data_IF_939276506010
#
_entry.id   IF_939276506010
#
_cell.length_a   1.000
_cell.length_b   1.000
_cell.length_c   1.000
_cell.angle_alpha   90.00
_cell.angle_beta   90.00
_cell.angle_gamma   90.00
#
_symmetry.space_group_name_H-M   'P 1'
#
loop_
_entity.id
_entity.type
_entity.pdbx_description
1 polymer ?
#
# COMPACT_ATOMS: atom_id res chain seq x y z
N UNK A 1 -20.68 4.61 -3.67
CA UNK A 1 -20.06 3.75 -2.92
C UNK A 1 -20.56 2.61 -2.31
N UNK A 2 -19.58 1.53 -2.15
CA UNK A 2 -20.29 0.45 -2.10
C UNK A 2 -19.14 0.40 -0.57
N UNK A 3 -19.52 -0.90 0.36
CA UNK A 3 -18.97 -1.52 1.48
C UNK A 3 -18.78 -2.64 1.21
N UNK A 4 -17.58 -3.10 1.21
CA UNK A 4 -17.03 -4.23 0.50
C UNK A 4 -16.66 -5.10 2.33
N UNK A 5 -17.11 -5.98 2.75
CA UNK A 5 -16.13 -7.02 3.40
C UNK A 5 -16.20 -8.19 3.45
N UNK A 6 -14.91 -8.81 3.44
CA UNK A 6 -14.55 -10.16 3.99
C UNK A 6 -14.50 -10.93 4.81
N UNK A 7 -14.67 -12.13 5.89
CA UNK A 7 -14.76 -12.69 6.83
C UNK A 7 -13.29 -13.31 7.15
N UNK A 8 -12.08 -12.32 6.83
CA UNK A 8 -10.88 -13.60 7.06
C UNK A 8 -10.55 -13.39 8.43
N UNK A 9 -11.43 -12.97 9.39
CA UNK A 9 -11.09 -13.14 11.05
C UNK A 9 -11.48 -15.00 11.08
N UNK A 10 -12.32 -15.37 10.07
CA UNK A 10 -12.89 -17.10 9.87
C UNK A 10 -11.16 -17.69 10.11
N UNK A 11 -10.55 -17.28 9.01
CA UNK A 11 -9.61 -18.07 8.64
C UNK A 11 -8.17 -17.60 9.41
N UNK A 12 -8.17 -16.50 9.93
CA UNK A 12 -6.70 -15.76 10.74
C UNK A 12 -5.64 -15.09 9.81
N UNK A 13 -6.33 -15.43 7.99
CA UNK A 13 -5.32 -14.12 7.29
C UNK A 13 -5.23 -13.28 7.70
N UNK A 14 -4.75 -12.35 7.53
CA UNK A 14 -4.09 -11.58 7.63
C UNK A 14 -4.01 -10.70 9.28
N UNK A 15 -3.41 -11.79 10.22
CA UNK A 15 -3.96 -11.44 11.47
C UNK A 15 -2.29 -11.21 12.27
N UNK A 16 -2.45 -9.90 13.13
CA UNK A 16 -0.78 -9.44 13.61
C UNK A 16 -1.08 -9.17 15.11
N UNK A 17 -0.48 -8.94 15.78
CA UNK A 17 -0.11 -8.59 17.07
C UNK A 17 -0.76 -7.27 17.34
N UNK A 18 -1.27 -6.93 16.62
CA UNK A 18 -2.33 -5.74 17.17
C UNK A 18 -3.82 -5.87 16.47
N UNK A 19 -3.48 -6.24 15.04
CA UNK A 19 -5.52 -6.66 14.66
C UNK A 19 -5.12 -8.22 14.84
N UNK A 20 -5.84 -9.05 15.66
CA UNK A 20 -5.85 -10.39 15.48
C UNK A 20 -6.81 -11.17 15.38
N UNK A 21 -8.03 -10.52 14.67
CA UNK A 21 -8.88 -10.95 14.41
C UNK A 21 -9.48 -9.97 12.74
N UNK A 22 -8.83 -9.78 11.84
CA UNK A 22 -8.97 -8.92 10.73
C UNK A 22 -10.37 -9.38 10.52
N UNK A 23 -11.11 -8.11 9.36
CA UNK A 23 -12.19 -8.58 8.42
C UNK A 23 -11.56 -7.90 7.44
N UNK A 24 -10.68 -7.92 6.18
CA UNK A 24 -10.43 -7.29 5.33
C UNK A 24 -11.72 -6.49 4.47
N UNK A 25 -11.50 -5.72 4.18
CA UNK A 25 -12.33 -4.53 4.18
C UNK A 25 -12.37 -3.81 2.55
N UNK A 26 -12.95 -3.58 1.97
CA UNK A 26 -12.58 -1.74 1.26
C UNK A 26 -14.26 -1.12 0.87
N UNK A 27 -14.00 0.33 1.38
CA UNK A 27 -15.14 0.68 0.58
C UNK A 27 -14.58 1.47 -1.16
N UNK A 28 -15.50 0.75 -1.78
CA UNK A 28 -15.08 0.47 -3.53
C UNK A 28 -16.00 1.74 -4.08
N UNK A 29 -15.17 2.90 -4.30
CA UNK A 29 -16.28 4.07 -5.08
C UNK A 29 -15.83 4.19 -6.33
N UNK A 30 -16.97 4.04 -7.22
CA UNK A 30 -17.22 4.15 -8.72
C UNK A 30 -17.73 5.46 -8.94
N UNK A 31 -16.80 6.34 -9.99
CA UNK A 31 -16.65 7.80 -10.09
C UNK A 31 -17.50 6.96 -11.88
N UNK A 32 -18.98 8.03 -12.06
CA UNK A 32 -19.07 7.40 -13.96
C UNK A 32 -19.85 8.71 -14.43
N UNK A 33 -19.02 9.35 -15.56
CA UNK A 33 -19.34 10.37 -16.03
C UNK A 33 -20.78 10.39 -17.30
N UNK A 34 -20.95 11.47 -17.50
CA UNK A 34 -22.23 11.68 -18.20
C UNK A 34 -21.84 10.79 -19.64
N UNK A 35 -21.03 10.33 -20.09
CA UNK A 35 -20.77 9.95 -21.17
C UNK A 35 -20.35 8.71 -20.81
N UNK A 36 -20.85 7.71 -19.77
CA UNK A 36 -20.98 6.24 -19.02
C UNK A 36 -19.55 5.93 -18.80
N UNK A 37 -18.39 6.62 -18.99
CA UNK A 37 -16.66 5.93 -18.25
C UNK A 37 -17.24 5.70 -16.89
N UNK A 38 -16.40 4.97 -16.44
CA UNK A 38 -16.51 4.49 -14.96
C UNK A 38 -14.76 4.37 -14.27
N UNK A 39 -14.38 5.35 -13.77
CA UNK A 39 -13.43 5.44 -13.04
C UNK A 39 -13.55 4.85 -11.13
N UNK A 40 -12.89 3.75 -11.11
CA UNK A 40 -12.88 2.91 -9.92
C UNK A 40 -12.02 3.25 -8.59
N UNK A 41 -12.13 3.14 -7.77
CA UNK A 41 -11.26 3.01 -6.34
C UNK A 41 -11.50 2.10 -5.25
N UNK A 42 -10.54 1.82 -4.27
CA UNK A 42 -10.68 1.36 -3.28
C UNK A 42 -10.08 2.35 -2.06
N UNK A 43 -10.35 1.74 -0.59
CA UNK A 43 -9.84 2.41 0.27
C UNK A 43 -9.82 1.48 1.26
N UNK A 44 -8.66 0.62 1.46
CA UNK A 44 -9.06 -0.38 2.46
C UNK A 44 -9.45 -0.37 4.12
N UNK A 45 -9.69 -1.09 4.58
CA UNK A 45 -9.73 -1.07 6.13
C UNK A 45 -9.83 -2.70 6.22
N UNK A 46 -9.88 -2.71 7.70
CA UNK A 46 -10.03 -4.36 8.68
C UNK A 46 -11.47 -4.36 9.10
N UNK A 47 -12.50 -3.96 8.60
CA UNK A 47 -13.91 -3.92 8.59
C UNK A 47 -14.79 -2.69 9.42
N UNK A 48 -14.46 -2.67 10.92
CA UNK A 48 -14.98 -1.63 12.08
C UNK A 48 -14.39 0.20 11.09
N UNK A 49 -15.36 0.84 10.86
CA UNK A 49 -14.98 2.17 10.38
C UNK A 49 -15.04 2.49 9.11
N UNK A 50 -15.13 1.29 8.37
CA UNK A 50 -15.70 1.39 6.70
C UNK A 50 -16.85 2.29 6.03
N UNK A 51 -17.25 1.89 7.39
CA UNK A 51 -18.72 3.29 7.81
C UNK A 51 -18.12 4.56 7.84
N UNK A 52 -17.27 5.01 8.27
CA UNK A 52 -16.41 5.84 8.92
C UNK A 52 -16.45 6.78 7.26
N UNK A 53 -15.34 5.71 6.62
CA UNK A 53 -14.77 6.12 4.94
C UNK A 53 -15.94 6.20 4.24
N UNK A 54 -16.72 5.40 3.95
CA UNK A 54 -18.21 5.40 2.95
C UNK A 54 -18.66 7.03 3.22
N UNK A 55 -18.76 7.20 4.38
CA UNK A 55 -19.51 8.30 4.45
C UNK A 55 -19.00 9.38 4.20
N UNK A 56 -17.35 9.78 4.43
CA UNK A 56 -16.07 10.50 3.96
C UNK A 56 -16.25 10.86 2.36
N UNK A 57 -16.13 9.58 2.11
CA UNK A 57 -16.20 9.66 0.55
C UNK A 57 -17.85 10.18 -0.11
N UNK A 58 -19.14 9.66 0.47
CA UNK A 58 -20.02 10.29 -0.08
C UNK A 58 -20.14 11.58 0.24
N UNK A 59 -19.34 12.42 1.53
CA UNK A 59 -19.62 13.81 1.40
C UNK A 59 -19.12 14.59 0.73
N UNK A 60 -17.45 14.02 0.49
CA UNK A 60 -16.51 14.75 -0.49
C UNK A 60 -17.21 14.61 -1.89
N UNK A 61 -17.64 13.67 -2.09
CA UNK A 61 -18.03 13.85 -3.71
C UNK A 61 -19.23 14.25 -4.33
N UNK A 62 -19.45 15.20 -3.47
CA UNK A 62 -20.68 16.54 -3.69
C UNK A 62 -19.92 17.68 -4.55
N UNK A 63 -18.20 17.71 -4.00
CA UNK A 63 -17.32 18.78 -4.85
C UNK A 63 -17.25 18.86 -5.93
N UNK A 64 -17.36 17.09 -6.74
CA UNK A 64 -17.10 16.77 -7.92
C UNK A 64 -18.23 16.90 -8.37
N UNK A 65 -19.53 16.54 -8.16
CA UNK A 65 -21.07 15.93 -9.00
C UNK A 65 -20.93 17.57 -10.21
N UNK A 66 -21.50 17.51 -11.07
CA UNK A 66 -21.74 17.90 -12.12
C UNK A 66 -20.17 19.06 -12.67
N UNK A 67 -18.98 18.54 -12.20
CA UNK A 67 -17.85 19.53 -12.68
C UNK A 67 -17.46 18.58 -14.35
N UNK A 68 -16.74 19.34 -14.44
CA UNK A 68 -16.29 18.74 -16.39
C UNK A 68 -14.85 18.09 -15.76
N UNK A 69 -14.72 16.72 -16.19
CA UNK A 69 -13.37 15.86 -16.05
C UNK A 69 -12.48 16.34 -16.64
N UNK A 70 -12.80 17.43 -17.44
CA UNK A 70 -11.48 17.86 -17.61
C UNK A 70 -10.80 18.80 -17.16
N UNK A 71 -10.81 19.41 -16.15
CA UNK A 71 -10.97 20.20 -15.54
C UNK A 71 -9.74 19.51 -14.19
N UNK A 72 -9.79 18.12 -14.07
CA UNK A 72 -9.07 17.44 -13.55
C UNK A 72 -7.93 17.09 -14.18
N UNK A 73 -8.10 16.51 -15.48
CA UNK A 73 -6.89 16.01 -16.21
C UNK A 73 -5.62 17.56 -16.91
N UNK A 74 -6.45 18.78 -16.98
CA UNK A 74 -5.66 19.58 -17.25
C UNK A 74 -4.98 20.52 -15.79
N UNK A 75 -5.45 19.98 -14.67
CA UNK A 75 -4.90 20.04 -13.64
C UNK A 75 -5.04 19.11 -12.31
N UNK A 76 -4.53 18.24 -11.91
CA UNK A 76 -4.85 17.34 -10.77
C UNK A 76 -4.82 17.66 -9.83
N UNK A 77 -3.92 18.75 -9.29
CA UNK A 77 -3.23 19.12 -8.26
C UNK A 77 -4.59 20.60 -7.47
N UNK A 78 -5.41 21.27 -8.56
CA UNK A 78 -6.21 21.89 -8.53
C UNK A 78 -7.41 21.03 -7.85
N UNK A 79 -8.19 20.38 -8.43
CA UNK A 79 -8.97 19.30 -7.74
C UNK A 79 -8.73 18.63 -6.22
N UNK A 80 -7.38 18.34 -6.41
CA UNK A 80 -6.82 17.82 -5.18
C UNK A 80 -7.21 18.59 -3.99
N UNK A 81 -6.79 20.28 -4.39
CA UNK A 81 -6.89 21.17 -3.46
C UNK A 81 -8.39 21.58 -2.89
N UNK A 82 -9.35 21.07 -3.95
CA UNK A 82 -10.80 21.35 -3.12
C UNK A 82 -10.99 20.43 -2.01
N UNK A 83 -10.35 19.59 -1.49
CA UNK A 83 -10.54 19.16 -0.34
C UNK A 83 -9.82 19.21 0.74
N UNK A 84 -8.23 19.20 0.54
CA UNK A 84 -6.92 19.71 1.68
C UNK A 84 -7.60 21.23 1.66
N UNK A 85 -8.02 21.95 0.97
CA UNK A 85 -8.08 23.34 1.75
C UNK A 85 -9.53 23.78 1.40
N UNK A 86 -10.69 22.60 2.07
CA UNK A 86 -11.94 23.12 2.27
C UNK A 86 -11.80 23.77 3.46
N UNK A 87 -12.46 24.91 3.47
CA UNK A 87 -12.55 26.32 4.48
C UNK A 87 -13.50 25.56 6.04
N UNK A 88 -14.11 24.11 5.68
CA UNK A 88 -15.27 23.82 6.90
C UNK A 88 -14.57 22.57 7.21
N UNK A 89 -13.66 21.97 6.19
CA UNK A 89 -13.60 20.61 6.73
C UNK A 89 -12.13 19.70 6.52
N UNK A 90 -11.25 20.83 5.65
CA UNK A 90 -9.71 21.16 5.52
C UNK A 90 -8.96 20.45 6.71
N UNK A 91 -9.48 21.09 8.01
CA UNK A 91 -9.12 20.58 9.36
C UNK A 91 -9.46 19.57 9.69
N UNK A 92 -9.88 18.54 9.19
CA UNK A 92 -10.01 17.35 9.35
C UNK A 92 -9.48 16.58 8.24
N UNK A 93 -8.09 16.69 8.03
CA UNK A 93 -7.21 16.35 6.92
C UNK A 93 -6.68 15.34 6.73
N UNK A 94 -6.61 15.00 8.16
CA UNK A 94 -5.89 13.45 8.61
C UNK A 94 -7.13 12.45 8.37
N UNK A 95 -6.04 11.29 8.52
CA UNK A 95 -7.03 9.84 8.64
C UNK A 95 -7.91 9.36 7.58
N UNK A 96 -9.10 9.56 8.42
CA UNK A 96 -10.46 9.59 7.84
C UNK A 96 -10.93 9.74 6.58
N UNK A 97 -10.26 11.52 6.90
CA UNK A 97 -10.65 12.31 5.70
C UNK A 97 -9.58 12.15 4.69
N UNK A 98 -8.30 12.21 5.12
CA UNK A 98 -7.52 11.62 3.80
C UNK A 98 -7.93 10.62 2.67
N UNK A 99 -8.15 9.12 3.77
CA UNK A 99 -8.30 8.41 3.09
C UNK A 99 -9.29 8.39 2.32
N UNK A 100 -10.44 9.09 2.40
CA UNK A 100 -11.82 9.21 1.73
C UNK A 100 -11.51 10.21 0.65
N UNK A 101 -10.64 11.70 0.42
CA UNK A 101 -9.99 12.34 -0.31
C UNK A 101 -9.33 10.84 -1.27
N UNK A 102 -8.42 10.02 -0.52
CA UNK A 102 -7.46 9.58 -1.47
C UNK A 102 -8.61 8.50 -2.70
N UNK A 103 -9.68 7.85 -2.05
CA UNK A 103 -10.93 7.23 -2.94
C UNK A 103 -11.33 7.96 -3.45
N UNK A 104 -11.73 9.11 -4.01
CA UNK A 104 -12.36 9.77 -4.68
C UNK A 104 -10.90 10.33 -5.73
N UNK A 105 -9.94 10.92 -5.38
CA UNK A 105 -8.57 11.31 -6.45
C UNK A 105 -8.24 9.93 -7.04
N UNK A 106 -7.81 9.10 -6.23
CA UNK A 106 -7.33 7.39 -7.00
C UNK A 106 -8.84 6.74 -7.97
N UNK A 107 -9.95 7.23 -8.12
CA UNK A 107 -11.24 6.66 -8.61
C UNK A 107 -11.17 7.53 -9.93
N UNK A 108 -10.62 9.20 -10.07
CA UNK A 108 -10.39 10.29 -10.98
C UNK A 108 -9.40 10.05 -11.85
N UNK A 109 -8.43 9.29 -11.60
CA UNK A 109 -6.66 9.17 -12.01
C UNK A 109 -7.18 7.61 -12.89
N UNK A 110 -7.74 6.12 -12.33
CA UNK A 110 -8.31 5.59 -12.94
C UNK A 110 -9.38 5.47 -14.25
N UNK A 111 -10.19 6.58 -13.85
CA UNK A 111 -11.00 7.31 -15.06
C UNK A 111 -10.33 7.58 -16.23
N UNK A 112 -9.30 8.65 -15.62
CA UNK A 112 -8.31 9.17 -16.85
C UNK A 112 -7.26 8.43 -17.11
N UNK A 113 -7.10 6.72 -16.70
CA UNK A 113 -6.16 5.99 -17.41
C UNK A 113 -7.12 5.25 -18.30
N UNK A 114 -8.47 5.14 -18.18
CA UNK A 114 -9.10 3.86 -18.85
C UNK A 114 -9.85 5.14 -20.19
N UNK A 115 -9.85 6.49 -19.88
CA UNK A 115 -10.49 7.15 -20.84
C UNK A 115 -9.02 7.19 -21.79
N UNK A 116 -7.76 6.68 -21.95
CA UNK A 116 -6.71 6.85 -22.60
C UNK A 116 -6.39 5.28 -22.46
N UNK A 117 -7.28 4.50 -22.51
CA UNK A 117 -6.64 2.56 -22.57
C UNK A 117 -5.28 2.53 -22.12
N UNK A 118 -5.35 3.21 -20.92
CA UNK A 118 -3.78 3.02 -20.47
C UNK A 118 -4.14 2.05 -19.07
N UNK A 119 -2.91 1.01 -18.46
CA UNK A 119 -2.66 0.88 -17.60
C UNK A 119 -2.43 2.10 -16.31
N UNK A 120 -2.91 1.98 -15.00
CA UNK A 120 -2.23 3.74 -14.44
C UNK A 120 -0.49 3.87 -14.45
N UNK A 121 -0.10 2.14 -14.59
CA UNK A 121 1.33 3.25 -14.56
C UNK A 121 2.11 3.59 -15.75
N UNK A 122 1.35 2.95 -16.81
CA UNK A 122 1.78 3.67 -18.40
C UNK A 122 1.59 5.04 -18.50
N UNK A 123 0.12 5.31 -17.95
CA UNK A 123 -0.41 6.91 -17.83
C UNK A 123 0.74 7.55 -16.81
N UNK A 124 1.29 7.22 -15.74
CA UNK A 124 2.24 8.19 -15.39
C UNK A 124 3.73 8.29 -15.89
N UNK A 125 3.69 7.13 -16.38
CA UNK A 125 5.08 6.78 -16.71
C UNK A 125 5.20 7.93 -18.04
N UNK A 126 4.39 7.89 -18.61
CA UNK A 126 3.68 8.88 -20.06
C UNK A 126 3.24 10.20 -20.23
N UNK A 127 3.18 10.55 -18.58
CA UNK A 127 3.02 11.84 -18.50
C UNK A 127 3.99 12.53 -18.43
N UNK A 128 3.82 14.34 -18.60
CA UNK A 128 5.31 14.96 -18.59
C UNK A 128 5.55 15.52 -17.67
N UNK A 129 6.90 15.81 -17.21
CA UNK A 129 7.19 16.07 -16.04
C UNK A 129 6.12 17.27 -15.18
N UNK A 130 5.81 18.22 -15.87
CA UNK A 130 4.71 19.79 -15.74
C UNK A 130 3.47 18.73 -15.30
N UNK A 131 3.23 17.68 -15.48
CA UNK A 131 1.78 17.29 -15.62
C UNK A 131 2.30 16.47 -13.81
N UNK A 132 2.94 15.87 -13.80
CA UNK A 132 3.17 15.53 -12.43
C UNK A 132 3.56 16.31 -11.62
N UNK A 133 3.97 17.53 -11.32
CA UNK A 133 4.71 18.62 -10.77
C UNK A 133 3.39 19.06 -10.07
N UNK A 134 2.36 19.75 -11.28
CA UNK A 134 0.86 20.47 -10.76
C UNK A 134 0.14 19.39 -10.30
N UNK A 135 0.52 18.38 -10.59
CA UNK A 135 -0.39 16.98 -9.28
C UNK A 135 -0.19 17.20 -7.84
N UNK A 136 1.01 17.64 -7.62
CA UNK A 136 1.21 18.21 -5.83
C UNK A 136 1.11 19.10 -5.19
N UNK A 137 0.55 18.86 -3.99
CA UNK A 137 0.62 19.95 -2.71
C UNK A 137 2.21 20.02 -2.64
N UNK A 138 2.98 21.43 -2.93
CA UNK A 138 4.13 21.64 -2.30
C UNK A 138 4.14 22.21 -0.72
N UNK A 139 3.01 22.68 -0.62
CA UNK A 139 2.97 23.67 0.40
C UNK A 139 3.95 23.22 1.79
N UNK A 140 3.61 22.32 2.28
CA UNK A 140 4.65 21.49 3.59
C UNK A 140 5.31 20.43 3.10
N UNK A 141 6.20 20.26 1.50
CA UNK A 141 7.17 19.38 1.68
C UNK A 141 8.28 20.24 0.99
N UNK A 142 8.32 21.30 0.29
CA UNK A 142 8.78 22.13 -0.29
C UNK A 142 10.47 22.50 0.25
N UNK A 143 9.95 22.02 2.04
CA UNK A 143 11.41 22.32 2.27
C UNK A 143 12.44 21.01 2.70
N UNK A 144 11.41 19.95 2.31
CA UNK A 144 12.34 18.65 2.08
C UNK A 144 12.81 18.75 0.35
N UNK A 145 11.69 18.66 -0.47
CA UNK A 145 12.09 18.71 -2.43
C UNK A 145 11.46 19.64 -2.79
N UNK A 146 12.01 20.10 -3.84
CA UNK A 146 11.19 21.75 -4.47
C UNK A 146 10.70 21.10 -5.82
N UNK A 147 9.63 21.75 -6.55
CA UNK A 147 9.14 21.25 -7.34
C UNK A 147 10.15 21.65 -8.94
N UNK A 148 11.75 22.32 -8.79
CA UNK A 148 12.75 21.88 -9.68
C UNK A 148 13.52 20.82 -9.52
N UNK A 149 13.56 20.40 -7.75
CA UNK A 149 14.39 19.24 -7.88
C UNK A 149 13.67 17.91 -8.41
N UNK A 150 12.22 17.75 -8.24
CA UNK A 150 11.46 17.10 -8.81
C UNK A 150 11.54 16.87 -10.05
N UNK A 151 11.34 18.06 -10.64
CA UNK A 151 11.34 18.13 -12.40
C UNK A 151 12.67 17.82 -13.06
N UNK A 152 13.76 17.77 -12.38
CA UNK A 152 15.18 17.29 -12.46
C UNK A 152 15.43 16.37 -12.66
N UNK A 153 14.50 15.60 -11.09
CA UNK A 153 14.44 13.78 -11.36
C UNK A 153 13.46 12.94 -11.99
N UNK A 154 12.71 13.64 -12.60
CA UNK A 154 11.23 13.37 -14.04
C UNK A 154 12.33 13.61 -15.52
N UNK A 155 13.17 14.96 -15.23
CA UNK A 155 13.57 14.67 -16.89
C UNK A 155 14.53 13.93 -16.73
N UNK A 156 15.81 13.50 -16.10
CA UNK A 156 16.47 12.55 -15.65
C UNK A 156 16.30 11.05 -16.35
N UNK A 157 15.00 10.41 -15.35
CA UNK A 157 13.86 9.30 -15.67
C UNK A 157 13.56 9.63 -17.23
N UNK A 158 13.07 10.53 -17.41
CA UNK A 158 12.85 10.60 -19.27
C UNK A 158 13.73 10.35 -20.23
N UNK A 159 15.01 10.55 -20.07
CA UNK A 159 16.01 9.66 -21.28
C UNK A 159 16.39 8.37 -20.97
N UNK A 160 16.01 7.83 -19.74
CA UNK A 160 15.93 6.32 -20.12
C UNK A 160 15.01 5.71 -20.17
N UNK A 161 13.68 5.85 -19.80
CA UNK A 161 12.24 5.99 -19.57
C UNK A 161 11.83 4.53 -20.87
N UNK A 162 12.11 4.18 -22.03
CA UNK A 162 12.19 3.63 -22.87
C UNK A 162 12.73 2.33 -22.84
N UNK A 163 14.12 2.14 -22.24
CA UNK A 163 14.70 0.89 -21.82
C UNK A 163 14.55 0.67 -20.62
N UNK A 164 14.49 1.42 -19.78
CA UNK A 164 13.63 1.05 -18.23
C UNK A 164 12.58 0.22 -18.58
N UNK A 165 11.57 0.89 -19.27
CA UNK A 165 10.11 -0.18 -19.60
C UNK A 165 10.39 -0.88 -20.32
N UNK A 166 11.30 -1.47 -21.41
CA UNK A 166 11.18 -2.71 -21.59
C UNK A 166 12.14 -3.53 -21.03
N UNK A 167 13.19 -2.85 -19.69
CA UNK A 167 13.63 -4.19 -18.62
C UNK A 167 12.74 -4.63 -17.86
N UNK A 168 11.43 -3.60 -17.31
CA UNK A 168 10.80 -3.94 -16.57
C UNK A 168 9.27 -4.69 -16.60
N UNK A 169 9.15 -4.84 -18.11
CA UNK A 169 8.57 -5.57 -19.30
C UNK A 169 8.71 -7.22 -19.50
N UNK A 170 10.31 -7.26 -19.28
CA UNK A 170 10.95 -8.08 -18.97
C UNK A 170 10.97 -9.09 -17.58
N UNK A 171 11.27 -8.05 -16.95
CA UNK A 171 11.73 -8.66 -15.74
C UNK A 171 10.57 -7.69 -14.60
N UNK A 172 9.70 -7.74 -14.16
CA UNK A 172 9.40 -6.57 -13.32
C UNK A 172 9.24 -6.27 -11.95
N UNK A 173 8.88 -5.85 -11.25
CA UNK A 173 9.13 -5.22 -9.82
C UNK A 173 9.16 -6.56 -8.90
N UNK A 174 10.41 -6.73 -8.21
CA UNK A 174 10.48 -8.03 -7.16
C UNK A 174 9.43 -8.40 -6.10
N UNK A 175 8.96 -9.10 -5.98
CA UNK A 175 7.94 -9.23 -5.18
C UNK A 175 8.55 -10.21 -3.96
N UNK A 176 7.43 -10.16 -2.89
CA UNK A 176 7.75 -10.75 -1.48
C UNK A 176 6.19 -11.11 -0.69
N UNK A 177 6.40 -12.34 -0.08
CA UNK A 177 5.00 -12.83 0.33
C UNK A 177 5.02 -12.46 2.04
N UNK A 178 4.10 -12.03 2.35
CA UNK A 178 3.46 -12.36 3.76
C UNK A 178 3.21 -13.83 4.05
N UNK A 179 3.69 -14.61 4.20
CA UNK A 179 3.63 -16.20 4.63
C UNK A 179 3.28 -16.00 6.23
N UNK A 180 3.72 -15.43 6.93
CA UNK A 180 3.77 -15.42 8.55
C UNK A 180 2.64 -14.93 9.34
N UNK A 181 1.20 -15.34 8.70
CA UNK A 181 0.51 -14.34 10.10
C UNK A 181 0.47 -15.31 11.44
N UNK A 182 0.35 -14.40 12.27
CA UNK A 182 0.03 -15.10 13.67
C UNK A 182 -1.14 -16.09 14.07
N UNK A 183 -2.28 -15.87 13.38
CA UNK A 183 -3.14 -17.18 13.66
C UNK A 183 -3.09 -18.37 13.13
N UNK A 184 -1.90 -18.40 11.98
CA UNK A 184 -1.53 -19.35 11.72
C UNK A 184 -1.05 -20.40 11.59
N UNK A 185 -1.36 -21.93 11.61
CA UNK A 185 -0.59 -22.69 11.92
C UNK A 185 0.84 -23.07 11.07
N UNK A 186 1.56 -23.75 11.86
CA UNK A 186 2.90 -24.21 11.01
C UNK A 186 2.90 -24.81 9.72
N UNK A 187 1.79 -25.97 9.56
CA UNK A 187 1.44 -26.21 8.37
C UNK A 187 1.33 -25.18 7.39
N UNK A 188 0.36 -24.53 7.82
CA UNK A 188 -0.42 -23.40 6.60
C UNK A 188 0.58 -22.28 6.13
N UNK A 189 1.35 -22.25 7.62
CA UNK A 189 2.72 -21.31 7.41
C UNK A 189 3.16 -21.94 5.87
N UNK A 190 3.94 -23.25 6.25
CA UNK A 190 4.74 -24.20 5.12
C UNK A 190 4.26 -24.30 3.78
N UNK A 191 3.28 -24.94 3.69
CA UNK A 191 2.14 -24.64 2.73
C UNK A 191 2.35 -23.66 1.88
N UNK A 192 1.66 -22.04 2.14
CA UNK A 192 2.03 -21.29 1.75
C UNK A 192 3.94 -20.61 1.13
N UNK A 193 4.54 -20.78 1.83
CA UNK A 193 5.95 -20.47 1.73
C UNK A 193 6.41 -21.40 0.65
N UNK A 194 6.02 -23.10 0.67
CA UNK A 194 6.11 -24.16 -0.54
C UNK A 194 5.91 -23.56 -1.88
N UNK A 195 4.27 -23.00 -1.89
CA UNK A 195 3.48 -22.68 -2.99
C UNK A 195 4.08 -21.07 -3.27
N UNK A 196 4.85 -19.97 -2.74
CA UNK A 196 5.42 -19.03 -3.41
C UNK A 196 6.45 -19.19 -3.22
N UNK A 197 7.43 -20.46 -3.35
CA UNK A 197 8.62 -21.00 -3.33
C UNK A 197 8.94 -21.51 -4.88
N UNK A 198 7.54 -22.23 -5.40
CA UNK A 198 6.97 -23.22 -6.61
C UNK A 198 7.22 -21.59 -7.60
N UNK A 199 6.86 -20.46 -7.28
CA UNK A 199 6.51 -19.59 -8.10
C UNK A 199 7.86 -18.30 -8.06
N UNK A 200 9.08 -19.10 -7.46
CA UNK A 200 10.13 -18.64 -7.51
C UNK A 200 10.78 -17.33 -6.07
N UNK A 201 9.70 -16.99 -5.38
CA UNK A 201 9.84 -16.33 -4.75
C UNK A 201 11.11 -16.24 -3.00
N UNK A 202 11.67 -15.61 -2.98
CA UNK A 202 13.12 -16.09 -2.11
C UNK A 202 13.30 -14.78 -1.12
N UNK A 203 11.85 -14.19 -0.74
CA UNK A 203 11.88 -12.90 0.05
C UNK A 203 10.65 -13.28 0.99
N UNK A 204 10.15 -13.67 1.96
CA UNK A 204 9.52 -14.03 3.22
C UNK A 204 9.48 -13.01 4.21
N UNK A 205 7.68 -12.52 4.62
CA UNK A 205 7.83 -11.51 5.76
C UNK A 205 6.90 -12.61 6.44
N UNK A 206 7.36 -11.79 7.77
CA UNK A 206 6.58 -13.11 9.01
C UNK A 206 6.21 -11.85 9.87
N UNK A 207 4.66 -12.05 10.94
CA UNK A 207 4.49 -11.28 11.74
C UNK A 207 5.02 -11.72 13.53
N UNK A 208 5.84 -10.57 14.12
CA UNK A 208 6.38 -10.86 15.09
C UNK A 208 5.69 -9.62 16.74
N UNK A 209 6.18 -10.16 17.62
CA UNK A 209 5.45 -8.98 18.71
C UNK A 209 4.41 -9.79 19.42
N UNK A 210 4.29 -11.14 19.50
CA UNK A 210 3.41 -11.30 21.04
C UNK A 210 4.15 -11.47 21.78
N UNK A 211 5.20 -12.61 21.89
CA UNK A 211 6.01 -12.58 23.01
C UNK A 211 7.52 -13.48 22.36
N UNK A 212 8.32 -12.92 22.93
CA UNK A 212 9.96 -13.23 22.34
C UNK A 212 9.94 -14.55 22.42
N UNK A 213 10.03 -15.51 23.07
CA UNK A 213 10.28 -16.80 23.16
C UNK A 213 9.32 -17.68 22.08
N UNK A 214 8.25 -17.21 21.60
CA UNK A 214 7.46 -17.59 20.64
C UNK A 214 7.97 -16.85 19.29
N UNK A 215 8.32 -15.68 19.29
CA UNK A 215 8.80 -15.44 18.07
C UNK A 215 10.20 -15.90 17.54
N UNK A 216 11.10 -16.65 18.62
CA UNK A 216 12.40 -16.86 18.50
C UNK A 216 11.99 -18.75 17.92
N UNK A 217 10.96 -18.90 18.65
CA UNK A 217 10.71 -20.40 17.83
C UNK A 217 10.32 -20.61 16.45
N UNK A 218 9.37 -19.58 16.04
CA UNK A 218 8.12 -19.41 15.01
C UNK A 218 9.28 -19.23 14.28
N UNK A 219 10.36 -17.87 14.26
CA UNK A 219 11.56 -17.67 13.06
C UNK A 219 12.62 -18.47 13.04
N UNK A 220 12.80 -19.37 14.16
CA UNK A 220 14.05 -21.11 14.01
C UNK A 220 13.37 -21.85 13.09
N UNK A 221 11.97 -22.01 13.19
CA UNK A 221 11.09 -22.70 12.65
C UNK A 221 11.41 -23.00 11.32
N UNK A 222 10.90 -21.48 10.40
CA UNK A 222 10.80 -21.04 9.30
C UNK A 222 12.06 -20.49 8.88
N UNK A 223 13.15 -20.11 9.46
CA UNK A 223 14.51 -20.12 9.00
C UNK A 223 14.94 -21.74 8.43
N UNK A 224 14.62 -22.26 9.10
CA UNK A 224 14.87 -23.71 8.78
C UNK A 224 14.49 -24.61 7.50
N UNK A 225 12.98 -23.26 7.37
CA UNK A 225 12.39 -24.01 5.93
C UNK A 225 12.45 -23.28 4.67
N UNK A 226 12.83 -21.51 5.32
CA UNK A 226 12.76 -21.20 3.87
C UNK A 226 14.73 -21.23 3.39
N UNK A 227 15.13 -21.39 4.28
CA UNK A 227 16.95 -21.71 4.28
C UNK A 227 17.25 -20.11 4.55
N UNK A 228 19.12 -19.83 4.61
CA UNK A 228 19.89 -19.21 4.49
C UNK A 228 19.88 -17.86 3.80
N UNK A 229 19.85 -18.45 2.61
CA UNK A 229 19.68 -17.24 1.68
C UNK A 229 18.68 -16.70 1.04
N UNK A 230 17.42 -16.88 1.68
CA UNK A 230 15.92 -16.67 1.34
C UNK A 230 16.17 -15.03 2.78
N UNK A 231 15.48 -14.15 2.55
CA UNK A 231 15.66 -12.88 2.42
C UNK A 231 14.53 -12.90 3.59
N UNK A 232 14.44 -12.86 5.01
CA UNK A 232 13.60 -12.35 6.07
C UNK A 232 13.40 -10.92 6.18
N UNK A 233 11.70 -10.84 6.45
CA UNK A 233 11.33 -9.61 6.70
C UNK A 233 10.66 -9.57 7.95
N UNK A 234 10.47 -8.91 8.93
CA UNK A 234 10.35 -9.15 10.17
C UNK A 234 9.10 -7.39 10.31
N UNK A 235 8.01 -7.92 10.70
CA UNK A 235 6.52 -6.80 11.05
C UNK A 235 6.13 -6.81 12.48
N UNK A 236 6.24 -6.01 13.24
CA UNK A 236 5.59 -5.78 14.46
C UNK A 236 4.50 -5.29 14.57
N UNK A 237 3.93 -4.52 13.54
CA UNK A 237 2.30 -3.67 13.59
C UNK A 237 1.93 -2.83 14.67
N UNK A 238 3.78 -1.90 15.17
CA UNK A 238 3.50 -0.71 15.88
C UNK A 238 3.00 -1.41 17.51
N UNK A 239 2.87 -2.81 17.43
CA UNK A 239 2.76 -3.22 19.03
C UNK A 239 3.69 -2.71 20.31
N UNK A 240 5.08 -2.51 20.02
CA UNK A 240 6.03 -2.00 21.35
C UNK A 240 6.20 -0.75 21.00
N UNK A 241 6.67 -0.45 22.44
CA UNK A 241 7.76 0.96 22.65
C UNK A 241 8.81 0.97 22.08
N UNK A 242 9.41 2.28 21.88
CA UNK A 242 10.54 1.94 21.61
C UNK A 242 12.03 0.42 22.38
N UNK A 243 11.81 1.41 23.58
CA UNK A 243 13.14 0.49 24.59
C UNK A 243 12.35 -0.80 24.52
N UNK A 244 11.42 -1.31 23.96
CA UNK A 244 10.92 -2.66 24.31
C UNK A 244 11.17 -3.11 22.63
N UNK A 245 10.80 -2.55 21.39
CA UNK A 245 11.33 -2.91 20.34
C UNK A 245 12.55 -2.50 19.94
N UNK A 246 13.90 -1.89 20.81
CA UNK A 246 15.19 -2.04 20.86
C UNK A 246 15.61 -3.58 21.47
N UNK A 247 14.78 -3.96 22.41
CA UNK A 247 15.46 -5.36 23.27
C UNK A 247 14.52 -5.91 22.49
N UNK A 248 13.45 -6.45 21.92
CA UNK A 248 13.12 -7.58 21.32
C UNK A 248 13.80 -7.93 19.57
N UNK A 249 13.95 -7.12 19.05
CA UNK A 249 15.34 -7.28 18.25
C UNK A 249 16.42 -7.52 18.27
N UNK A 250 17.10 -7.11 18.94
CA UNK A 250 18.73 -7.26 19.66
C UNK A 250 18.36 -9.15 19.90
N UNK A 251 16.85 -9.72 20.36
CA UNK A 251 16.96 -11.18 20.55
C UNK A 251 16.81 -11.65 19.35
N UNK A 252 16.31 -11.01 18.02
CA UNK A 252 15.98 -11.63 16.93
C UNK A 252 17.39 -11.78 15.96
N UNK A 253 18.29 -10.48 16.25
CA UNK A 253 19.43 -10.89 14.98
C UNK A 253 19.82 -11.89 14.85
N UNK A 254 19.72 -12.62 15.27
CA UNK A 254 20.29 -14.15 15.12
C UNK A 254 19.54 -14.81 13.69
N UNK A 255 17.92 -14.61 13.51
CA UNK A 255 17.49 -14.85 12.52
C UNK A 255 17.93 -13.65 11.00
N UNK A 256 18.89 -12.95 11.12
CA UNK A 256 19.19 -12.45 10.02
C UNK A 256 17.84 -11.52 8.94
N UNK A 257 17.49 -10.64 10.02
CA UNK A 257 16.02 -10.21 8.62
C UNK A 257 16.91 -9.06 8.02
N UNK A 258 16.05 -8.59 6.64
CA UNK A 258 16.77 -7.68 6.42
C UNK A 258 16.21 -6.33 6.87
N UNK A 259 14.94 -6.56 7.69
CA UNK A 259 14.46 -4.92 8.22
C UNK A 259 12.96 -5.67 9.05
N UNK A 260 13.11 -4.65 10.02
CA UNK A 260 12.36 -4.73 11.30
C UNK A 260 10.40 -3.48 10.75
N UNK A 261 9.57 -4.08 10.09
CA UNK A 261 8.34 -3.11 10.14
C UNK A 261 7.63 -2.93 11.04
N UNK A 262 7.29 -1.11 10.64
CA UNK A 262 6.60 -0.98 12.13
C UNK A 262 6.64 -0.54 13.62
N UNK A 263 7.96 -0.44 13.72
CA UNK A 263 8.53 -1.54 15.69
C UNK A 263 7.75 -0.58 16.83
N UNK A 264 7.21 0.57 15.97
CA UNK A 264 6.41 1.81 17.01
C UNK A 264 5.53 2.43 16.21
N UNK A 265 5.27 3.30 17.38
CA UNK A 265 4.07 3.58 16.65
C UNK A 265 4.52 4.61 15.15
N UNK A 266 3.38 4.70 14.65
CA UNK A 266 3.47 5.30 12.76
C UNK A 266 4.40 6.61 12.90
N UNK A 267 3.59 7.32 13.43
CA UNK A 267 4.18 8.67 13.93
C UNK A 267 5.19 9.13 14.71
N UNK A 268 6.07 8.46 15.01
CA UNK A 268 6.91 8.47 16.53
C UNK A 268 7.90 8.54 15.55
N UNK A 269 8.56 9.58 14.61
CA UNK A 269 9.74 9.73 14.19
C UNK A 269 11.11 9.61 14.74
N UNK A 270 10.66 10.16 16.22
CA UNK A 270 11.98 9.94 16.80
C UNK A 270 12.44 8.80 17.36
N UNK A 271 11.24 7.92 17.87
CA UNK A 271 11.42 7.07 18.42
C UNK A 271 12.04 6.00 16.86
N UNK A 272 11.31 5.67 15.55
CA UNK A 272 11.91 4.73 14.81
C UNK A 272 13.40 5.57 14.23
N UNK A 273 13.93 6.97 15.04
CA UNK A 273 15.30 6.94 14.29
C UNK A 273 16.23 6.18 15.51
N UNK A 274 15.43 6.29 16.95
CA UNK A 274 16.24 5.95 18.12
C UNK A 274 16.13 3.85 17.81
N UNK A 275 15.39 3.45 17.42
CA UNK A 275 15.50 2.17 17.16
C UNK A 275 16.46 1.60 15.66
N UNK A 276 16.47 2.38 14.76
CA UNK A 276 17.54 2.62 13.62
C UNK A 276 19.11 2.40 14.04
N UNK A 277 19.21 3.58 14.75
CA UNK A 277 20.28 3.75 15.91
C UNK A 277 21.14 2.98 16.84
N UNK A 278 20.04 1.88 17.32
CA UNK A 278 20.15 0.80 17.83
C UNK A 278 20.79 -0.16 17.26
N UNK A 279 20.24 -0.65 16.03
CA UNK A 279 20.01 -1.75 15.52
C UNK A 279 20.99 -1.59 14.12
N UNK A 280 21.64 -0.87 13.88
CA UNK A 280 22.80 -0.20 13.08
C UNK A 280 24.22 -1.18 13.03
N UNK A 281 24.64 -1.42 14.11
CA UNK A 281 25.26 -2.82 14.03
C UNK A 281 25.48 -3.83 13.69
N UNK A 282 23.32 -4.25 13.50
CA UNK A 282 22.95 -5.68 13.07
C UNK A 282 22.61 -5.84 11.58
N UNK A 283 23.20 -4.76 10.97
CA UNK A 283 22.62 -4.29 9.65
C UNK A 283 21.41 -5.11 9.28
N UNK A 284 20.37 -4.17 10.08
CA UNK A 284 18.98 -4.54 10.13
C UNK A 284 18.08 -3.18 9.50
N UNK A 285 17.51 -2.88 8.86
CA UNK A 285 16.69 -1.35 8.71
C UNK A 285 15.66 -1.48 9.05
N UNK A 286 15.02 -0.09 9.02
CA UNK A 286 13.70 -0.08 9.48
C UNK A 286 12.71 0.53 7.93
N UNK A 287 11.78 -0.38 8.20
CA UNK A 287 10.94 -0.30 7.56
C UNK A 287 9.34 0.16 7.56
N UNK A 288 8.83 1.41 7.11
CA UNK A 288 7.40 1.60 7.55
C UNK A 288 6.82 2.97 6.59
N UNK A 289 5.51 3.51 6.95
CA UNK A 289 4.73 4.23 6.33
C UNK A 289 3.43 3.38 5.70
N UNK A 290 3.05 2.17 6.28
CA UNK A 290 1.66 1.90 5.74
C UNK A 290 0.80 2.37 6.02
N UNK A 291 0.68 2.96 7.64
CA UNK A 291 -0.05 3.14 8.17
C UNK A 291 0.08 4.87 8.12
N UNK A 292 1.03 5.47 7.26
CA UNK A 292 1.26 6.73 7.82
C UNK A 292 0.29 7.60 6.94
N UNK A 293 -0.70 8.71 7.28
CA UNK A 293 -1.57 9.42 6.28
C UNK A 293 -1.22 10.55 6.02
N UNK A 294 -0.59 11.09 5.75
CA UNK A 294 0.50 12.31 5.46
C UNK A 294 1.67 12.20 4.84
N UNK A 295 2.35 12.73 3.61
CA UNK A 295 3.33 13.23 3.88
C UNK A 295 4.22 14.54 4.21
N UNK A 296 3.74 14.80 4.97
CA UNK A 296 4.86 15.72 6.35
C UNK A 296 5.27 14.72 6.89
N UNK A 297 4.49 13.50 7.25
CA UNK A 297 5.36 12.72 8.51
C UNK A 297 6.18 11.80 7.50
N UNK A 298 6.02 11.29 6.34
CA UNK A 298 7.26 10.92 5.84
C UNK A 298 8.15 11.97 5.39
N UNK A 299 7.88 12.78 5.08
CA UNK A 299 9.33 13.96 5.01
C UNK A 299 10.17 14.02 5.84
N UNK A 300 9.23 14.26 7.31
CA UNK A 300 9.84 13.82 8.68
C UNK A 300 10.70 12.41 8.72
N UNK A 301 10.20 11.85 8.21
CA UNK A 301 11.13 10.21 8.10
C UNK A 301 12.37 10.39 6.87
N UNK A 302 11.97 10.94 6.38
CA UNK A 302 12.85 11.00 4.63
C UNK A 302 13.83 12.30 5.49
N UNK A 303 13.65 12.31 6.03
CA UNK A 303 15.13 13.96 6.42
C UNK A 303 15.85 13.60 7.24
N UNK A 304 15.14 13.31 8.68
CA UNK A 304 15.89 12.64 9.55
C UNK A 304 16.78 11.56 9.47
N UNK A 305 16.55 10.89 8.37
CA UNK A 305 17.15 9.41 8.15
C UNK A 305 16.17 8.62 9.36
N UNK A 306 15.14 8.50 9.82
CA UNK A 306 14.51 7.50 10.62
C UNK A 306 14.21 6.12 10.13
N UNK A 307 14.11 5.85 8.82
CA UNK A 307 13.48 4.59 7.86
C UNK A 307 14.78 4.23 7.05
N UNK A 308 15.04 3.04 6.59
CA UNK A 308 15.92 2.49 5.14
C UNK A 308 15.05 2.23 4.07
N UNK A 309 13.55 1.89 4.33
CA UNK A 309 12.89 1.56 3.86
C UNK A 309 11.55 2.33 3.61
N UNK A 310 10.78 3.16 2.58
CA UNK A 310 9.86 3.51 2.46
C UNK A 310 7.96 2.95 2.34
N UNK A 311 7.91 2.50 2.92
CA UNK A 311 6.19 1.69 2.61
C UNK A 311 4.77 2.13 2.20
N UNK A 312 4.68 3.22 1.29
CA UNK A 312 3.71 3.85 0.95
C UNK A 312 2.80 2.45 1.23
N UNK A 313 1.45 3.03 1.44
CA UNK A 313 0.25 2.61 0.84
C UNK A 313 -0.88 3.17 0.26
N UNK A 314 -1.45 3.34 -0.78
CA UNK A 314 -2.39 3.80 -1.99
C UNK A 314 -3.28 4.17 -1.51
N UNK A 315 -3.80 3.77 -0.40
CA UNK A 315 -4.99 4.02 0.21
C UNK A 315 -4.98 4.87 1.64
N UNK A 316 -4.02 5.25 1.93
CA UNK A 316 -4.05 5.83 3.39
C UNK A 316 -3.48 7.07 3.13
N UNK A 317 -3.04 7.70 2.42
CA UNK A 317 -2.93 8.82 2.01
C UNK A 317 -3.73 9.52 1.05
N UNK A 318 -3.71 10.67 0.19
CA UNK A 318 -4.95 11.33 -0.61
C UNK A 318 -4.51 11.15 -1.64
N UNK A 319 -4.12 9.77 -2.19
CA UNK A 319 -4.33 9.40 -3.18
C UNK A 319 -2.86 9.60 -4.07
N UNK A 320 -3.30 9.25 -5.46
CA UNK A 320 -1.88 9.72 -6.43
C UNK A 320 -0.76 10.80 -6.25
N UNK A 321 -1.61 11.66 -6.22
CA UNK A 321 -0.59 13.03 -5.47
C UNK A 321 -0.32 13.33 -4.31
N UNK A 322 -0.50 12.57 -3.07
CA UNK A 322 0.36 12.07 -2.34
C UNK A 322 1.40 11.28 -2.64
N UNK A 323 1.02 10.11 -2.93
CA UNK A 323 1.88 8.93 -3.24
C UNK A 323 3.44 9.35 -4.08
N UNK A 324 2.78 10.09 -5.04
CA UNK A 324 3.87 10.31 -6.47
C UNK A 324 5.04 11.50 -5.35
N UNK A 325 4.35 12.56 -4.53
CA UNK A 325 4.99 13.53 -3.55
C UNK A 325 5.80 12.45 -2.82
N UNK A 326 5.94 11.32 -2.26
CA UNK A 326 6.41 10.33 -1.35
C UNK A 326 7.41 9.86 -2.29
N UNK A 327 7.43 9.30 -3.72
CA UNK A 327 7.94 8.52 -4.01
C UNK A 327 9.21 9.43 -4.63
N UNK A 328 8.94 10.83 -5.07
CA UNK A 328 10.15 11.77 -5.16
C UNK A 328 10.51 12.01 -4.24
N UNK A 329 10.46 12.29 -2.85
CA UNK A 329 10.99 12.56 -1.85
C UNK A 329 11.84 11.55 -1.32
N UNK A 330 11.34 10.27 -1.25
CA UNK A 330 12.34 9.01 -1.41
C UNK A 330 13.29 8.85 -1.91
N UNK A 331 13.25 9.24 -3.66
CA UNK A 331 14.43 9.12 -4.33
C UNK A 331 15.45 10.51 -4.18
N UNK A 332 15.04 11.67 -3.54
CA UNK A 332 15.90 12.37 -2.95
C UNK A 332 16.84 12.18 -2.01
N UNK A 333 16.08 11.47 -0.84
CA UNK A 333 17.20 10.77 0.24
C UNK A 333 17.41 9.56 -0.10
N UNK A 334 17.74 9.09 -1.36
CA UNK A 334 17.85 7.86 -1.58
C UNK A 334 17.47 6.57 -0.85
N UNK A 335 16.29 6.62 -0.66
CA UNK A 335 15.79 5.35 0.06
C UNK A 335 14.64 5.15 -0.63
N UNK A 336 14.77 3.43 -0.73
CA UNK A 336 14.28 2.54 -1.51
C UNK A 336 12.79 2.59 -1.19
N UNK A 337 11.72 2.56 -2.28
CA UNK A 337 10.03 2.40 -2.24
C UNK A 337 9.41 0.97 -2.10
N UNK A 338 8.92 0.71 -1.50
CA UNK A 338 8.23 -1.00 -1.33
C UNK A 338 6.92 -0.70 -0.58
N UNK A 339 6.35 -0.87 -1.42
CA UNK A 339 5.02 -0.85 -0.98
C UNK A 339 4.55 -1.57 -0.57
N UNK A 340 3.21 -0.98 0.35
CA UNK A 340 2.10 -2.20 1.11
C UNK A 340 1.16 -2.70 0.65
N UNK A 341 0.98 -3.83 0.56
CA UNK A 341 0.13 -4.63 -0.07
C UNK A 341 -1.02 -4.89 0.23
N UNK A 342 -0.77 -5.57 1.33
CA UNK A 342 -1.93 -6.01 2.86
C UNK A 342 -3.33 -5.41 2.53
N UNK A 343 -3.95 -5.56 1.77
CA UNK A 343 -5.34 -4.79 1.60
C UNK A 343 -5.96 -5.54 0.55
N UNK A 344 -7.27 -5.17 0.64
CA UNK A 344 -8.52 -6.48 -0.69
C UNK A 344 -7.96 -4.94 -2.14
N UNK A 345 -7.63 -5.19 -2.99
CA UNK A 345 -7.33 -4.71 -4.12
C UNK A 345 -5.79 -3.51 -3.91
N UNK A 346 -5.00 -3.45 -3.03
CA UNK A 346 -4.01 -3.14 -2.74
C UNK A 346 -3.06 -3.57 -3.70
N UNK A 347 -2.74 -4.83 -3.56
CA UNK A 347 -1.49 -5.25 -4.31
C UNK A 347 -1.60 -5.18 -6.00
N UNK A 348 -3.20 -5.08 -6.46
CA UNK A 348 -3.29 -4.03 -7.80
C UNK A 348 -3.15 -2.89 -8.26
N UNK A 349 -2.92 -2.01 -6.84
CA UNK A 349 -2.57 -0.30 -6.85
C UNK A 349 -1.06 -0.26 -7.19
N UNK A 350 -1.07 -0.86 -5.88
CA UNK A 350 0.93 -0.25 -5.88
C UNK A 350 1.89 -0.91 -6.51
N UNK A 351 1.15 -1.77 -7.39
CA UNK A 351 2.32 -2.81 -8.71
C UNK A 351 2.07 -1.36 -9.99
N UNK A 352 1.56 -0.45 -9.54
CA UNK A 352 1.68 0.79 -10.68
C UNK A 352 2.63 1.57 -10.15
N UNK A 353 2.64 1.83 -9.31
CA UNK A 353 3.40 2.89 -8.40
C UNK A 353 4.75 2.00 -8.51
N UNK A 354 5.06 0.83 -8.38
CA UNK A 354 5.94 0.11 -8.33
C UNK A 354 7.10 0.10 -9.83
N UNK A 355 6.25 0.18 -10.60
CA UNK A 355 6.44 0.31 -12.04
C UNK A 355 6.73 1.93 -12.59
N UNK A 356 5.84 2.39 -12.01
CA UNK A 356 6.38 4.46 -12.28
C UNK A 356 7.62 4.32 -11.67
N UNK A 357 7.74 4.37 -10.24
CA UNK A 357 8.80 4.82 -9.76
C UNK A 357 9.99 3.82 -10.26
N UNK A 358 10.30 2.57 -10.60
CA UNK A 358 11.60 1.98 -11.26
C UNK A 358 11.99 2.47 -12.56
N UNK A 359 10.92 3.03 -13.17
CA UNK A 359 10.92 2.82 -14.76
C UNK A 359 11.53 4.67 -14.41
N UNK A 360 11.26 5.57 -14.03
CA UNK A 360 10.66 6.80 -14.01
C UNK A 360 11.82 7.59 -12.92
N UNK A 361 11.64 7.22 -12.08
CA UNK A 361 12.17 7.92 -10.52
C UNK A 361 13.53 7.27 -9.94
N UNK A 362 13.34 6.23 -9.55
CA UNK A 362 14.28 5.46 -9.04
C UNK A 362 15.50 4.85 -10.23
N UNK A 363 14.97 4.01 -11.06
CA UNK A 363 15.62 4.01 -12.10
C UNK A 363 16.44 2.65 -12.02
N UNK A 364 15.79 1.98 -10.74
CA UNK A 364 16.73 0.86 -10.01
C UNK A 364 15.66 -0.05 -9.36
N UNK A 365 15.77 -1.50 -9.69
CA UNK A 365 14.97 -2.79 -8.52
C UNK A 365 16.15 -2.64 -7.44
N UNK A 366 17.15 -2.45 -6.96
CA UNK A 366 17.54 -2.64 -5.96
C UNK A 366 17.17 -1.95 -4.63
N UNK A 367 17.07 -3.30 -3.64
CA UNK A 367 16.67 -2.79 -2.38
C UNK A 367 14.89 -2.28 -2.70
N UNK A 368 14.18 -2.76 -3.43
CA UNK A 368 12.94 -2.36 -3.62
C UNK A 368 12.33 -3.62 -3.82
N UNK A 369 11.34 -4.24 -3.12
CA UNK A 369 10.63 -5.42 -2.90
C UNK A 369 8.92 -5.19 -2.83
N UNK A 370 8.07 -5.07 -3.81
CA UNK A 370 6.29 -5.22 -3.61
C UNK A 370 5.85 -6.70 -2.74
N UNK A 371 4.97 -5.92 -2.11
CA UNK A 371 4.42 -6.52 -0.96
C UNK A 371 2.97 -7.61 -2.44
N UNK A 372 3.05 -9.17 -1.93
CA UNK A 372 2.12 -9.86 -2.68
C UNK A 372 1.48 -10.76 -1.77
N UNK A 373 0.10 -10.57 -1.96
CA UNK A 373 -0.72 -11.54 -1.02
C UNK A 373 -1.94 -12.01 -2.04
N UNK A 374 -1.77 -13.27 -1.79
CA UNK A 374 -2.45 -14.33 -2.91
C UNK A 374 -3.41 -14.32 -2.90
N UNK A 375 -4.18 -14.72 -1.53
CA UNK A 375 -5.32 -15.20 -0.89
C UNK A 375 -6.84 -14.50 -0.97
N UNK A 376 -6.49 -12.55 -1.56
CA UNK A 376 -6.78 -11.79 -1.94
C UNK A 376 -6.81 -11.13 -3.51
N UNK A 377 -6.57 -12.11 -4.27
CA UNK A 377 -6.13 -12.48 -5.58
C UNK A 377 -7.88 -13.10 -6.54
N UNK A 378 -7.83 -14.49 -6.15
CA UNK A 378 -8.43 -15.12 -6.99
C UNK A 378 -10.14 -14.95 -6.80
N UNK A 379 -10.87 -14.98 -7.50
CA UNK A 379 -12.60 -14.16 -7.70
C UNK A 379 -12.68 -12.99 -7.39
N UNK A 380 -11.97 -12.54 -6.89
CA UNK A 380 -12.27 -11.05 -6.32
C UNK A 380 -12.26 -9.94 -7.49
N UNK A 381 -11.51 -9.67 -8.48
CA UNK A 381 -11.10 -9.03 -9.20
C UNK A 381 -11.24 -9.62 -10.92
N UNK A 382 -11.90 -8.85 -11.80
CA UNK A 382 -11.64 -9.35 -13.28
C UNK A 382 -10.27 -9.57 -13.87
N UNK A 383 -9.27 -8.26 -13.42
CA UNK A 383 -8.10 -8.14 -13.61
C UNK A 383 -7.29 -9.50 -12.69
N UNK A 384 -6.77 -10.70 -13.27
CA UNK A 384 -5.91 -11.02 -11.88
C UNK A 384 -4.30 -10.45 -12.32
N UNK A 385 -3.86 -10.31 -10.88
CA UNK A 385 -2.75 -10.00 -11.34
C UNK A 385 -1.42 -11.16 -11.30
N UNK A 386 -0.37 -11.32 -11.91
CA UNK A 386 0.07 -12.48 -12.20
C UNK A 386 1.82 -12.04 -11.50
N UNK A 387 2.59 -13.02 -10.91
CA UNK A 387 3.82 -13.57 -10.60
C UNK A 387 4.41 -14.18 -11.66
N UNK A 388 5.59 -14.25 -11.34
CA UNK A 388 6.67 -15.10 -12.51
C UNK A 388 7.80 -14.93 -12.09
N UNK A 389 8.64 -16.11 -11.62
CA UNK A 389 9.97 -16.08 -10.91
C UNK A 389 10.09 -15.37 -9.90
N UNK A 390 9.02 -14.91 -8.59
CA UNK A 390 9.24 -13.86 -8.07
C UNK A 390 9.29 -12.24 -8.27
N UNK A 391 8.35 -12.00 -9.38
CA UNK A 391 8.60 -10.96 -9.73
C UNK A 391 7.29 -11.02 -10.65
N UNK A 392 6.13 -9.20 -10.47
CA UNK A 392 5.20 -9.31 -10.50
C UNK A 392 5.26 -8.91 -12.32
N UNK A 393 4.09 -9.64 -13.25
CA UNK A 393 4.58 -9.22 -14.43
C UNK A 393 3.25 -7.60 -14.63
N UNK A 394 4.16 -7.11 -15.46
CA UNK A 394 3.18 -5.33 -15.43
C UNK A 394 1.49 -5.62 -16.14
N UNK A 395 0.77 -4.93 -15.31
CA UNK A 395 -0.45 -5.29 -15.60
C UNK A 395 -0.79 -4.54 -17.17
N UNK A 396 -1.91 -5.23 -17.72
CA UNK A 396 -2.16 -4.26 -19.28
C UNK A 396 -3.43 -3.75 -18.91
N UNK A 397 -3.98 -4.34 -17.80
CA UNK A 397 -5.59 -3.88 -17.83
C UNK A 397 -5.90 -2.43 -18.10
N UNK A 398 -6.80 -1.40 -18.51
CA UNK A 398 -7.00 0.11 -18.38
C UNK A 398 -7.37 0.64 -17.15
N UNK A 399 -6.36 1.46 -16.36
CA UNK A 399 -6.60 1.64 -15.09
C UNK A 399 -5.72 0.95 -13.59
N UNK A 400 -6.74 0.81 -13.03
CA UNK A 400 -6.06 0.21 -11.40
C UNK A 400 -6.39 -1.30 -12.00
N UNK A 401 -7.15 -1.75 -12.33
CA UNK A 401 -7.20 -3.15 -12.38
C UNK A 401 -8.28 -3.50 -11.66
N UNK A 402 -9.22 -2.55 -10.95
CA UNK A 402 -10.11 -2.85 -9.92
C UNK A 402 -11.61 -3.07 -9.82
N UNK A 403 -12.08 -3.52 -11.50
CA UNK A 403 -13.04 -4.20 -11.56
C UNK A 403 -13.20 -5.40 -11.37
N UNK A 404 -14.45 -5.26 -9.85
CA UNK A 404 -14.52 -6.47 -8.88
C UNK A 404 -15.41 -7.55 -10.16
N UNK A 405 -15.54 -8.99 -9.63
CA UNK A 405 -16.27 -9.58 -10.29
C UNK A 405 -17.85 -9.65 -9.31
N UNK A 406 -18.79 -9.22 -10.02
CA UNK A 406 -20.21 -9.43 -9.97
C UNK A 406 -20.63 -10.02 -8.87
N UNK A 407 -20.40 -11.36 -8.95
CA UNK A 407 -20.36 -12.63 -7.50
C UNK A 407 -20.06 -12.25 -6.60
N UNK A 408 -19.21 -11.82 -6.12
CA UNK A 408 -18.10 -11.83 -5.16
C UNK A 408 -18.84 -10.34 -4.63
N UNK A 409 -18.65 -9.16 -5.23
CA UNK A 409 -19.15 -7.77 -4.78
C UNK A 409 -20.73 -8.17 -4.08
N UNK A 410 -22.01 -8.56 -5.04
CA UNK A 410 -22.91 -9.32 -4.34
C UNK A 410 -22.50 -9.97 -3.17
N UNK A 411 -21.84 -11.06 -3.71
CA UNK A 411 -21.95 -11.40 -1.86
C UNK A 411 -21.22 -10.84 -0.35
N UNK A 412 -20.58 -10.01 -0.90
CA UNK A 412 -19.24 -10.04 -0.02
C UNK A 412 -20.05 -7.58 0.48
N UNK A 413 -20.95 -7.31 0.08
CA UNK A 413 -21.65 -6.03 0.18
C UNK A 413 -22.02 -6.26 1.62
N UNK A 414 -21.65 -5.19 2.62
CA UNK A 414 -22.33 -5.05 4.04
C UNK A 414 -23.17 -4.23 4.38
N UNK A 415 -23.99 -4.59 5.00
CA UNK A 415 -24.79 -5.63 5.41
C UNK A 415 -25.32 -6.67 4.59
N UNK A 416 -25.81 -6.31 3.47
CA UNK A 416 -26.79 -7.57 2.46
C UNK A 416 -26.22 -8.28 1.72
N UNK A 417 -25.37 -8.78 1.93
CA UNK A 417 -24.22 -9.78 0.54
C UNK A 417 -24.63 -10.96 1.43
N UNK A 418 -24.85 -12.40 0.82
CA UNK A 418 -25.48 -13.69 1.48
C UNK A 418 -24.45 -13.61 2.12
N UNK A 419 -22.99 -13.53 2.25
CA UNK A 419 -21.97 -14.03 3.22
C UNK A 419 -21.74 -13.28 4.76
N UNK A 420 -22.75 -12.11 4.75
CA UNK A 420 -23.21 -11.69 6.17
C UNK A 420 -24.67 -11.89 6.51
N UNK A 421 -25.22 -11.99 5.92
CA UNK A 421 -26.57 -12.45 6.13
C UNK A 421 -27.04 -14.02 6.64
N UNK A 422 -25.75 -15.26 6.18
CA UNK A 422 -25.68 -16.13 6.98
C UNK A 422 -24.58 -16.23 7.76
N UNK A 423 -24.11 -15.57 8.25
CA UNK A 423 -23.05 -14.89 9.63
C UNK A 423 -24.02 -14.48 10.60
N UNK A 424 -24.94 -13.47 10.14
CA UNK A 424 -25.82 -12.87 10.81
C UNK A 424 -27.18 -14.55 11.29
N UNK A 425 -27.41 -14.80 10.56
CA UNK A 425 -28.62 -16.20 10.81
C UNK A 425 -27.42 -17.24 12.05
N UNK A 426 -26.57 -17.40 11.78
CA UNK A 426 -25.72 -18.53 12.11
C UNK A 426 -25.10 -17.89 13.75
N UNK A 427 -25.57 -16.69 13.78
CA UNK A 427 -25.17 -15.99 15.13
C UNK A 427 -23.57 -15.65 15.15
N UNK A 428 -23.21 -15.65 14.55
CA UNK A 428 -21.65 -15.30 14.14
C UNK A 428 -21.31 -13.99 14.01
N UNK A 429 -22.36 -13.06 14.92
CA UNK A 429 -21.50 -11.82 14.98
C UNK A 429 -20.38 -10.98 15.65
N UNK A 430 -19.37 -10.59 14.69
CA UNK A 430 -17.93 -10.51 14.76
C UNK A 430 -18.02 -8.95 15.41
N UNK A 431 -19.49 -8.25 15.87
CA UNK A 431 -19.43 -6.77 15.73
C UNK A 431 -21.11 -6.29 16.15
N UNK A 432 -21.42 -6.53 18.00
CA UNK A 432 -22.30 -6.10 18.47
C UNK A 432 -21.48 -4.71 18.43
N UNK A 433 -22.34 -3.68 18.04
CA UNK A 433 -21.72 -2.39 18.48
C UNK A 433 -22.11 -2.17 19.86
#
# INVERSE_FOLDING_TARGET
VIDIRVPTSDTLLGSDPFHTKPNYSAVHTKIITEDGFEGLSIVFTLGAGNDWIAYGVKDLSKLLIGKSFSKFTDNPGEIYKMFIDHHQIGWLAEWVNRMADGGLVNGLWDLWAKKLKKPMWKLLVDLEPEQIINSIDWRYIKDAITPEEARNILVAGNKTRSESEKTLLHKGPKAYSTAGWLGLTDQQIIDTIDEMKKNGFDCFKMKVGQNIEEDKKRLKFIRSHIGEHAKLMLDANQIWGVDEAIAHMKELTEFNPIWIEEPTARDDVEGHLKIKNALKKYDIGIATGEQVPSPVIFKQLLTTGAIDFCQIDATRLGGVNDVIAVILMAKKYNIPVCPHGGGIGLCNMIIHYALWDQITVAKTQKNQYVEYLDFLQDGVFKSKLKVKDGHYIAPDSSGWGLEMNKDFMNSHIYPTGSVWIERENSGNILFKG
#
